data_IF_651157985138
#
_entry.id   IF_651157985138
#
_cell.length_a   1.000
_cell.length_b   1.000
_cell.length_c   1.000
_cell.angle_alpha   90.00
_cell.angle_beta   90.00
_cell.angle_gamma   90.00
#
_symmetry.space_group_name_H-M   'P 1'
#
loop_
_entity.id
_entity.type
_entity.pdbx_description
1 polymer ?
#
# COMPACT_ATOMS: atom_id res chain seq x y z
N UNK A 1 3.26 2.22 17.18
CA UNK A 1 2.55 1.59 16.21
C UNK A 1 3.11 0.45 16.15
N UNK A 2 2.45 -0.62 15.61
CA UNK A 2 3.00 -1.88 15.11
C UNK A 2 3.83 -1.66 13.78
N UNK A 3 5.32 -2.85 13.70
CA UNK A 3 6.01 -2.57 12.98
C UNK A 3 5.57 -2.43 11.67
N UNK A 4 4.87 -3.46 11.00
CA UNK A 4 4.22 -3.46 9.99
C UNK A 4 3.57 -1.74 9.36
N UNK A 5 2.62 -1.39 9.97
CA UNK A 5 2.25 -0.17 9.91
C UNK A 5 3.64 0.62 9.63
N UNK A 6 4.71 0.69 10.78
CA UNK A 6 5.59 1.74 10.59
C UNK A 6 6.36 1.84 9.33
N UNK A 7 6.97 0.41 8.46
CA UNK A 7 7.88 0.30 7.45
C UNK A 7 6.54 0.52 6.21
N UNK A 8 5.28 0.45 6.13
CA UNK A 8 4.35 0.43 4.98
C UNK A 8 4.48 2.34 5.39
N UNK A 9 4.43 3.27 6.05
CA UNK A 9 4.24 4.51 6.18
C UNK A 9 6.18 4.86 5.52
N UNK A 10 6.69 4.61 6.39
CA UNK A 10 8.24 4.68 5.92
C UNK A 10 8.29 4.50 4.18
N UNK A 11 8.50 3.40 3.86
CA UNK A 11 7.83 3.10 2.68
C UNK A 11 6.89 4.06 1.35
N UNK A 12 6.15 4.16 1.70
CA UNK A 12 5.03 5.09 1.33
C UNK A 12 5.84 6.43 0.87
N UNK A 13 6.00 7.11 1.96
CA UNK A 13 6.83 8.44 1.95
C UNK A 13 7.94 8.35 1.03
N UNK A 14 8.86 7.26 1.03
CA UNK A 14 9.91 6.91 0.17
C UNK A 14 9.52 7.08 -1.52
N UNK A 15 8.27 6.35 -1.85
CA UNK A 15 7.77 6.43 -2.76
C UNK A 15 6.75 7.63 -3.34
N UNK A 16 6.25 8.61 -2.50
CA UNK A 16 5.82 10.35 -2.78
C UNK A 16 7.08 10.73 -3.15
N UNK A 17 7.95 10.76 -2.38
CA UNK A 17 8.74 11.87 -2.68
C UNK A 17 9.93 11.29 -4.02
N UNK A 18 10.01 10.41 -4.25
CA UNK A 18 10.33 9.77 -5.56
C UNK A 18 9.63 9.93 -6.41
N UNK A 19 8.17 9.82 -6.68
CA UNK A 19 6.98 10.46 -7.06
C UNK A 19 6.97 12.10 -7.63
N UNK A 20 6.94 12.60 -6.73
CA UNK A 20 7.42 13.92 -6.45
C UNK A 20 8.73 14.81 -8.02
N UNK A 21 9.68 14.21 -7.44
CA UNK A 21 10.94 14.13 -7.78
C UNK A 21 10.60 13.90 -9.84
N UNK A 22 9.79 12.80 -9.94
CA UNK A 22 9.90 12.52 -10.85
C UNK A 22 8.82 13.36 -11.65
N UNK A 23 7.86 13.38 -11.36
CA UNK A 23 6.77 14.77 -11.67
C UNK A 23 7.30 16.04 -12.11
N UNK A 24 7.93 16.29 -10.88
CA UNK A 24 9.14 17.74 -11.47
C UNK A 24 9.67 17.56 -12.43
N UNK A 25 10.58 16.20 -12.56
CA UNK A 25 11.67 16.56 -13.44
C UNK A 25 11.05 15.91 -15.27
N UNK A 26 9.43 15.24 -14.98
CA UNK A 26 8.35 15.40 -16.06
C UNK A 26 8.24 16.65 -16.62
N UNK A 27 7.81 17.84 -15.76
CA UNK A 27 7.22 19.15 -16.10
C UNK A 27 8.50 19.56 -16.62
N UNK A 28 9.36 19.86 -16.18
CA UNK A 28 10.85 20.26 -16.56
C UNK A 28 11.08 19.99 -17.93
N UNK A 29 11.09 18.54 -18.13
CA UNK A 29 11.10 17.97 -19.54
C UNK A 29 10.23 18.72 -20.77
N UNK A 30 9.33 18.96 -20.02
CA UNK A 30 8.61 19.14 -21.19
C UNK A 30 8.09 20.36 -21.33
N UNK A 31 8.76 21.50 -20.44
CA UNK A 31 9.00 22.44 -20.36
C UNK A 31 10.33 23.10 -21.56
N UNK A 32 11.04 22.51 -21.44
CA UNK A 32 12.41 22.30 -22.41
C UNK A 32 12.16 21.74 -23.96
N UNK A 33 10.72 21.18 -24.34
CA UNK A 33 10.43 20.62 -25.55
C UNK A 33 10.90 19.08 -25.28
N UNK A 34 11.47 18.14 -24.67
CA UNK A 34 11.90 17.43 -24.36
C UNK A 34 10.18 16.25 -24.46
N UNK A 35 10.23 15.17 -25.35
CA UNK A 35 9.10 14.18 -25.18
C UNK A 35 9.54 13.03 -24.79
N UNK A 36 9.35 13.12 -23.41
CA UNK A 36 9.57 11.65 -22.52
C UNK A 36 8.50 10.50 -23.06
N UNK A 37 7.48 10.37 -23.92
CA UNK A 37 6.58 9.49 -23.69
C UNK A 37 5.58 9.20 -22.84
N UNK A 38 4.75 8.18 -23.18
CA UNK A 38 4.00 8.04 -22.19
C UNK A 38 4.38 7.44 -20.99
N UNK A 39 5.61 6.31 -20.83
CA UNK A 39 6.52 5.43 -20.66
C UNK A 39 6.33 5.74 -19.12
N UNK A 40 7.36 7.61 -19.04
CA UNK A 40 7.68 7.64 -17.32
C UNK A 40 6.51 8.76 -17.00
N UNK A 41 4.92 9.04 -17.71
CA UNK A 41 3.42 8.86 -17.09
C UNK A 41 2.84 8.28 -16.37
N UNK A 42 3.12 6.69 -16.90
CA UNK A 42 2.73 5.69 -16.46
C UNK A 42 3.24 5.42 -15.22
N UNK A 43 4.58 5.44 -15.21
CA UNK A 43 5.46 4.83 -14.06
C UNK A 43 5.45 5.79 -12.81
N UNK A 44 5.29 7.00 -13.54
CA UNK A 44 5.13 7.85 -12.28
C UNK A 44 3.35 7.53 -12.00
N UNK A 45 2.78 8.03 -12.60
CA UNK A 45 1.12 7.08 -11.75
C UNK A 45 1.29 5.98 -10.81
N UNK A 46 1.94 4.87 -10.94
CA UNK A 46 2.17 3.87 -10.12
C UNK A 46 2.85 4.16 -8.70
N UNK A 47 3.91 4.85 -9.38
CA UNK A 47 4.68 5.36 -8.15
C UNK A 47 3.89 6.43 -7.25
N UNK A 48 2.92 7.47 -7.96
CA UNK A 48 2.05 8.24 -6.51
C UNK A 48 1.21 7.61 -6.04
N UNK A 49 0.61 6.88 -6.96
CA UNK A 49 -1.04 5.97 -6.73
C UNK A 49 -1.15 4.75 -5.83
N UNK A 50 -0.09 3.79 -6.21
CA UNK A 50 0.08 2.72 -5.72
C UNK A 50 1.23 2.75 -4.68
N UNK A 51 2.51 2.93 -4.85
CA UNK A 51 3.41 3.14 -4.00
C UNK A 51 3.57 3.77 -2.81
N UNK A 52 2.61 4.97 -3.09
CA UNK A 52 2.84 6.68 -2.19
C UNK A 52 1.23 6.21 -1.65
N UNK A 53 0.18 6.00 -2.45
CA UNK A 53 -1.11 6.28 -1.54
C UNK A 53 -2.03 5.34 -1.19
N UNK A 54 -1.88 4.15 -1.97
CA UNK A 54 -2.67 2.81 -1.49
C UNK A 54 -1.49 2.23 -0.67
N UNK A 55 -0.64 2.15 -0.37
CA UNK A 55 0.50 2.14 0.68
C UNK A 55 0.48 2.21 1.52
N UNK A 56 0.12 4.46 2.15
CA UNK A 56 -0.11 4.32 3.19
C UNK A 56 -1.19 4.56 3.31
N UNK A 57 -2.66 4.66 2.90
CA UNK A 57 -4.12 4.58 3.04
C UNK A 57 -4.27 3.05 4.19
N UNK A 58 -3.35 1.63 3.30
CA UNK A 58 -3.50 0.71 4.18
C UNK A 58 -3.27 0.52 5.64
N UNK A 59 -1.61 1.18 5.08
CA UNK A 59 -0.70 1.13 6.52
C UNK A 59 -1.46 1.84 7.81
N UNK A 60 -2.21 3.20 7.30
CA UNK A 60 -2.81 3.59 8.20
C UNK A 60 -3.84 2.61 8.60
N UNK A 61 -4.58 2.36 7.85
CA UNK A 61 -6.02 1.52 7.74
C UNK A 61 -5.45 0.74 9.09
N UNK A 62 -4.60 -0.32 8.86
CA UNK A 62 -4.23 -1.46 9.93
C UNK A 62 -3.69 -0.88 11.21
N UNK A 63 -3.56 0.84 11.61
CA UNK A 63 -3.38 1.32 13.18
C UNK A 63 -4.57 1.42 13.26
N UNK A 64 -5.04 2.73 12.53
CA UNK A 64 -6.54 3.14 12.95
C UNK A 64 -8.02 2.49 12.74
N UNK A 65 -8.47 1.37 12.08
CA UNK A 65 -9.28 0.62 12.30
C UNK A 65 -9.65 0.04 13.89
N UNK A 66 -10.77 0.05 14.23
CA UNK A 66 -10.43 -1.27 15.32
C UNK A 66 -9.91 -2.65 15.26
N UNK A 67 -9.11 -3.00 16.34
CA UNK A 67 -8.50 -4.13 16.15
C UNK A 67 -8.93 -4.97 17.52
N UNK A 68 -9.21 -6.57 17.70
CA UNK A 68 -9.50 -7.21 18.57
C UNK A 68 -7.74 -7.78 18.73
N UNK A 69 -7.71 -7.92 19.33
CA UNK A 69 -5.71 -8.62 20.28
C UNK A 69 -6.25 -10.07 20.70
N UNK A 70 -5.00 -10.96 20.31
CA UNK A 70 -5.53 -12.45 21.12
C UNK A 70 -3.95 -12.95 21.01
N UNK A 71 -3.85 -13.67 22.08
CA UNK A 71 -2.55 -14.23 22.07
C UNK A 71 -1.98 -14.51 20.74
N UNK A 72 -2.43 -15.10 19.84
CA UNK A 72 -2.39 -15.49 18.43
C UNK A 72 -2.40 -14.86 17.31
N UNK A 73 -2.98 -13.52 17.61
CA UNK A 73 -2.96 -12.31 16.70
C UNK A 73 -2.36 -10.68 17.57
N UNK A 74 -1.11 -11.11 18.46
CA UNK A 74 -0.93 -9.32 18.95
C UNK A 74 -1.78 -7.75 18.54
N UNK A 75 -1.57 -8.00 17.15
CA UNK A 75 -1.69 -6.97 16.74
C UNK A 75 -3.35 -6.43 15.94
N UNK A 76 -4.07 -7.68 16.34
CA UNK A 76 -5.48 -7.89 15.60
C UNK A 76 -5.55 -8.40 13.97
N UNK A 77 -4.19 -8.64 13.63
CA UNK A 77 -4.23 -9.75 11.94
C UNK A 77 -3.30 -10.26 12.40
N UNK A 78 -3.40 -11.00 10.68
CA UNK A 78 -2.26 -12.00 11.20
C UNK A 78 -0.92 -11.50 10.32
N UNK A 79 0.18 -11.56 11.32
CA UNK A 79 1.20 -10.74 10.62
C UNK A 79 2.13 -10.89 9.88
N UNK A 80 2.03 -12.60 9.11
CA UNK A 80 2.75 -13.33 8.09
C UNK A 80 2.15 -12.71 7.28
N UNK A 81 0.52 -13.03 6.74
CA UNK A 81 0.02 -12.54 5.43
C UNK A 81 0.23 -10.73 5.20
N UNK A 82 0.55 -10.00 6.72
CA UNK A 82 0.65 -8.61 6.66
C UNK A 82 1.64 -8.37 5.62
N UNK A 83 3.03 -9.15 6.33
CA UNK A 83 4.64 -8.53 5.89
C UNK A 83 4.22 -9.87 4.15
N UNK A 84 3.74 -10.58 4.34
CA UNK A 84 3.66 -10.80 2.35
C UNK A 84 2.93 -9.93 1.47
N UNK A 85 2.00 -9.35 1.70
CA UNK A 85 1.54 -8.58 1.30
C UNK A 85 2.28 -7.10 0.69
N UNK A 86 3.03 -6.65 1.86
CA UNK A 86 3.46 -6.15 1.82
C UNK A 86 5.05 -5.71 0.82
N UNK A 87 5.47 -6.99 0.92
CA UNK A 87 7.09 -7.95 -0.07
C UNK A 87 6.08 -7.76 -1.44
N UNK A 88 4.78 -8.67 -1.42
CA UNK A 88 4.20 -8.28 -2.78
C UNK A 88 3.72 -7.05 -3.51
N UNK A 89 3.20 -5.96 -2.78
CA UNK A 89 3.54 -4.74 -3.90
C UNK A 89 4.36 -4.24 -4.02
N UNK A 90 5.72 -4.38 -2.97
CA UNK A 90 6.95 -3.19 -3.14
C UNK A 90 7.84 -4.10 -4.25
N UNK A 91 7.83 -5.38 -4.55
CA UNK A 91 8.49 -6.41 -5.71
C UNK A 91 7.66 -6.17 -6.85
N UNK A 92 6.35 -6.22 -6.72
CA UNK A 92 5.53 -5.37 -8.10
C UNK A 92 6.14 -4.36 -8.14
N UNK A 93 6.21 -3.14 -7.67
CA UNK A 93 6.70 -2.21 -7.63
C UNK A 93 7.78 -1.85 -8.33
N UNK A 94 8.70 -2.44 -8.25
CA UNK A 94 10.12 -2.65 -8.40
C UNK A 94 10.51 -3.12 -9.96
N UNK A 95 9.54 -3.65 -10.22
CA UNK A 95 9.52 -4.77 -11.26
C UNK A 95 8.60 -3.73 -12.87
N UNK A 96 7.83 -2.87 -11.84
CA UNK A 96 7.36 -2.21 -12.77
C UNK A 96 7.99 -0.49 -13.28
N UNK A 97 8.45 -0.21 -12.19
CA UNK A 97 9.42 1.09 -11.89
C UNK A 97 10.46 0.72 -13.21
N UNK A 98 11.22 -0.84 -13.21
CA UNK A 98 12.01 -0.88 -13.85
C UNK A 98 11.67 -1.55 -15.30
N UNK A 99 10.45 -2.01 -15.17
CA UNK A 99 10.01 -2.80 -16.34
C UNK A 99 9.04 -1.87 -17.33
N UNK A 100 8.48 -0.66 -17.44
CA UNK A 100 7.67 0.16 -18.23
C UNK A 100 8.72 0.76 -18.62
N UNK A 101 9.56 1.71 -18.21
CA UNK A 101 10.85 2.62 -19.35
C UNK A 101 11.04 1.74 -20.25
N UNK A 102 11.49 0.34 -19.96
CA UNK A 102 12.47 -0.63 -20.91
C UNK A 102 11.39 -0.71 -22.40
N UNK A 103 10.26 -1.11 -21.83
CA UNK A 103 8.98 -1.38 -23.05
C UNK A 103 8.54 -0.52 -23.40
N UNK A 104 8.47 0.70 -23.34
CA UNK A 104 8.07 2.24 -23.83
C UNK A 104 9.56 2.12 -24.71
N UNK A 105 10.91 2.13 -24.17
CA UNK A 105 11.84 2.94 -24.98
C UNK A 105 12.48 1.58 -26.44
N UNK A 106 11.48 0.97 -26.70
CA UNK A 106 10.82 -0.15 -27.97
C UNK A 106 12.70 -1.05 -27.97
N UNK A 107 13.97 -0.61 -26.73
CA UNK A 107 15.09 -1.05 -26.47
C UNK A 107 14.95 -2.50 -26.25
N UNK A 108 13.77 -3.19 -25.97
CA UNK A 108 13.11 -4.37 -25.58
C UNK A 108 11.80 -4.81 -25.67
N UNK A 109 11.12 -4.77 -26.80
CA UNK A 109 9.80 -5.60 -26.77
C UNK A 109 10.04 -7.25 -26.67
N UNK A 110 10.62 -7.29 -25.41
CA UNK A 110 11.09 -8.61 -25.13
C UNK A 110 10.15 -9.64 -24.59
N UNK A 111 9.53 -10.81 -24.65
CA UNK A 111 8.96 -11.86 -24.06
C UNK A 111 9.01 -11.64 -22.34
N UNK A 112 10.31 -11.68 -21.80
CA UNK A 112 10.74 -11.17 -20.24
C UNK A 112 9.90 -9.82 -20.14
N UNK A 113 10.19 -8.95 -20.77
CA UNK A 113 9.60 -7.70 -20.32
C UNK A 113 8.08 -8.16 -19.66
N UNK A 114 7.36 -8.40 -20.75
CA UNK A 114 5.91 -8.54 -21.50
C UNK A 114 5.83 -9.77 -19.57
N UNK A 115 6.31 -10.47 -19.50
CA UNK A 115 5.89 -11.49 -18.10
C UNK A 115 6.40 -11.09 -16.84
N UNK A 116 7.70 -10.03 -16.78
CA UNK A 116 8.03 -9.65 -16.23
C UNK A 116 7.02 -8.12 -15.46
N UNK A 117 6.32 -7.56 -16.46
CA UNK A 117 4.90 -6.75 -16.13
C UNK A 117 4.04 -7.44 -15.56
N UNK A 118 3.12 -8.47 -16.23
CA UNK A 118 2.49 -9.30 -15.63
C UNK A 118 2.68 -10.00 -14.60
N UNK A 119 3.70 -10.47 -14.15
CA UNK A 119 4.45 -11.07 -12.84
C UNK A 119 3.70 -9.47 -11.73
N UNK A 120 4.16 -8.54 -12.51
CA UNK A 120 4.24 -7.06 -11.26
C UNK A 120 3.00 -6.76 -10.94
N UNK A 121 1.51 -6.79 -12.04
CA UNK A 121 -0.02 -7.20 -11.91
C UNK A 121 -0.28 -7.90 -10.85
N UNK A 122 0.18 -9.03 -11.15
CA UNK A 122 -0.24 -10.27 -10.53
C UNK A 122 -0.32 -10.44 -8.83
N UNK A 123 0.92 -10.19 -8.88
CA UNK A 123 1.51 -9.88 -7.24
C UNK A 123 1.00 -8.73 -6.35
N UNK A 124 0.80 -7.74 -7.23
CA UNK A 124 0.08 -6.07 -6.40
C UNK A 124 -1.38 -6.78 -6.15
N UNK A 125 -2.53 -7.26 -7.30
CA UNK A 125 -3.21 -7.68 -6.83
C UNK A 125 -3.45 -8.94 -6.08
N UNK A 126 -2.55 -9.71 -5.52
CA UNK A 126 -2.50 -10.34 -4.64
C UNK A 126 -2.06 -10.04 -3.32
N UNK A 127 -1.45 -8.86 -3.28
CA UNK A 127 -1.10 -7.51 -1.99
C UNK A 127 -2.96 -7.20 -1.59
N UNK A 128 -3.35 -6.93 -2.20
CA UNK A 128 -4.71 -6.05 -2.59
C UNK A 128 -5.42 -7.17 -2.03
N UNK A 129 -5.62 -8.35 -2.44
CA UNK A 129 -6.03 -9.29 -2.06
C UNK A 129 -6.25 -10.00 -0.50
N UNK A 130 -5.11 -9.62 -0.09
CA UNK A 130 -4.28 -10.11 1.07
C UNK A 130 -5.24 -8.95 2.65
N UNK A 131 -4.74 -7.76 1.89
CA UNK A 131 -5.34 -6.78 2.60
C UNK A 131 -7.19 -6.46 2.82
N UNK A 132 -7.40 -6.77 1.55
CA UNK A 132 -8.86 -6.68 1.74
C UNK A 132 -9.27 -8.31 2.60
N UNK A 133 -9.07 -9.20 2.43
CA UNK A 133 -9.52 -9.90 3.33
C UNK A 133 -9.36 -10.01 4.96
N UNK A 134 -7.90 -8.95 5.37
CA UNK A 134 -7.29 -9.05 6.69
C UNK A 134 -8.54 -7.89 7.24
N UNK A 135 -8.57 -6.55 6.36
CA UNK A 135 -9.40 -5.43 6.87
C UNK A 135 -10.92 -5.88 6.95
N UNK A 136 -11.37 -6.58 5.75
CA UNK A 136 -13.04 -6.73 5.95
C UNK A 136 -13.51 -6.66 6.99
N UNK A 137 -12.78 -7.78 7.71
CA UNK A 137 -13.99 -7.82 9.15
C UNK A 137 -13.64 -6.72 9.85
N UNK A 138 -12.93 -5.84 9.76
CA UNK A 138 -12.76 -4.76 10.96
C UNK A 138 -13.89 -3.56 10.93
N UNK A 139 -14.50 -3.11 9.87
CA UNK A 139 -15.57 -2.28 9.78
C UNK A 139 -17.21 -2.82 9.80
N UNK A 140 -16.99 -3.91 10.13
CA UNK A 140 -18.02 -4.14 10.93
C UNK A 140 -18.18 -4.74 12.23
N UNK A 141 -16.90 -4.36 12.94
CA UNK A 141 -16.92 -4.27 14.31
C UNK A 141 -18.20 -3.56 15.07
N UNK A 142 -19.36 -4.00 15.72
CA UNK A 142 -19.97 -3.69 16.62
C UNK A 142 -19.71 -2.93 17.62
N UNK A 143 -19.85 -2.09 18.77
CA UNK A 143 -19.64 -1.71 19.57
C UNK A 143 -20.79 -2.42 20.54
N UNK A 144 -20.63 -3.96 20.98
CA UNK A 144 -21.45 -4.46 21.65
C UNK A 144 -21.40 -3.35 23.21
N UNK A 145 -22.64 -3.89 23.57
CA UNK A 145 -23.05 -2.98 24.59
C UNK A 145 -22.58 -3.38 25.90
N UNK A 146 -22.09 -5.02 25.71
CA UNK A 146 -20.94 -5.49 26.75
C UNK A 146 -19.76 -4.47 27.95
N UNK A 147 -19.90 -3.51 27.46
CA UNK A 147 -18.40 -2.66 27.80
C UNK A 147 -19.02 -1.14 28.37
N UNK A 148 -20.08 -0.89 28.53
CA UNK A 148 -20.83 -0.04 29.21
C UNK A 148 -20.06 0.12 30.63
N UNK A 149 -19.29 0.72 30.86
CA UNK A 149 -18.96 0.51 32.58
C UNK A 149 -20.24 0.77 33.60
N UNK A 150 -20.01 -0.67 34.08
CA UNK A 150 -21.48 -0.53 35.24
C UNK A 150 -21.12 0.67 36.43
N UNK A 151 -22.27 1.35 36.40
CA UNK A 151 -22.50 2.04 37.57
C UNK A 151 -21.81 2.05 38.73
N UNK A 152 -20.93 2.95 38.65
CA UNK A 152 -20.36 2.55 40.43
C UNK A 152 -21.56 2.22 41.28
N UNK A 153 -21.34 1.12 41.94
CA UNK A 153 -22.29 1.05 43.22
C UNK A 153 -22.88 2.07 44.16
N UNK A 154 -21.72 3.33 44.40
CA UNK A 154 -22.38 4.43 45.11
C UNK A 154 -23.20 5.63 44.48
N UNK A 155 -23.85 5.57 43.53
CA UNK A 155 -24.71 5.99 42.33
C UNK A 155 -26.18 5.10 42.78
N UNK A 156 -26.40 3.99 43.68
CA UNK A 156 -27.44 4.18 43.92
C UNK A 156 -28.31 3.70 45.29
N UNK A 157 -27.24 4.59 46.39
CA UNK A 157 -27.86 4.56 47.76
C UNK A 157 -28.28 5.88 47.86
N UNK A 158 -28.29 7.05 46.77
CA UNK A 158 -29.04 8.42 46.60
C UNK A 158 -30.05 8.84 46.49
#
# INVERSE_FOLDING_TARGET
MDPLTRLMGKTSLVYLLIGFVLGGALLIGEAAGATWGNAWGEVHAHILFVGWFVQFAIGIAYWLLPRRKTPQRPYGYNERLGYTAYILINTGMVLRILGEPLYFSGSLQGTIITISLSISGIVQAAAGVIWAYQLWGRFFLRYTASNRPQPKEKDRKE
#
